data_IF_543369616563
#
_entry.id   IF_543369616563
#
_cell.length_a   1.000
_cell.length_b   1.000
_cell.length_c   1.000
_cell.angle_alpha   90.00
_cell.angle_beta   90.00
_cell.angle_gamma   90.00
#
_symmetry.space_group_name_H-M   'P 1'
#
loop_
_entity.id
_entity.type
_entity.pdbx_description
1 polymer ?
#
# COMPACT_ATOMS: atom_id res chain seq x y z
N UNK A 1 -24.95 18.49 -17.78
CA UNK A 1 -23.95 18.08 -16.44
C UNK A 1 -23.83 16.93 -15.49
N UNK A 2 -24.32 15.85 -16.35
CA UNK A 2 -24.24 14.14 -15.68
C UNK A 2 -22.57 14.08 -15.93
N UNK A 3 -21.70 13.95 -16.72
CA UNK A 3 -20.47 13.90 -17.08
C UNK A 3 -19.43 14.40 -15.60
N UNK A 4 -19.60 15.94 -15.63
CA UNK A 4 -18.45 16.27 -14.48
C UNK A 4 -18.81 15.03 -13.06
N UNK A 5 -19.98 14.86 -12.86
CA UNK A 5 -20.17 14.16 -11.78
C UNK A 5 -19.46 12.85 -11.01
N UNK A 6 -19.71 12.09 -12.77
CA UNK A 6 -18.84 10.76 -12.76
C UNK A 6 -17.75 11.04 -13.09
N UNK A 7 -16.65 11.90 -13.38
CA UNK A 7 -15.52 12.24 -13.41
C UNK A 7 -15.14 12.35 -12.19
N UNK A 8 -15.74 13.18 -11.52
CA UNK A 8 -14.97 13.37 -9.96
C UNK A 8 -15.64 11.84 -8.96
N UNK A 9 -16.39 11.38 -9.27
CA UNK A 9 -16.84 10.33 -8.62
C UNK A 9 -15.58 9.50 -8.86
N UNK A 10 -15.24 9.36 -10.17
CA UNK A 10 -13.91 8.31 -10.68
C UNK A 10 -13.28 8.56 -9.94
N UNK A 11 -12.85 9.92 -9.81
CA UNK A 11 -10.95 10.50 -9.14
C UNK A 11 -11.51 10.23 -7.69
N UNK A 12 -12.54 10.61 -7.10
CA UNK A 12 -12.84 10.38 -5.82
C UNK A 12 -12.60 8.71 -5.08
N UNK A 13 -12.80 7.67 -5.98
CA UNK A 13 -12.71 6.51 -5.92
C UNK A 13 -11.36 5.78 -6.23
N UNK A 14 -10.87 6.78 -6.87
CA UNK A 14 -9.04 6.64 -7.42
C UNK A 14 -8.63 7.28 -6.19
N UNK A 15 -8.59 8.34 -5.35
CA UNK A 15 -7.84 8.97 -4.48
C UNK A 15 -8.05 7.85 -3.00
N UNK A 16 -9.33 7.57 -2.75
CA UNK A 16 -9.91 6.55 -1.44
C UNK A 16 -8.66 5.84 -1.77
N UNK A 17 -8.91 4.74 -3.11
CA UNK A 17 -8.14 3.51 -3.43
C UNK A 17 -6.50 3.47 -2.91
N UNK A 18 -5.86 4.54 -3.41
CA UNK A 18 -4.70 5.42 -3.47
C UNK A 18 -3.85 5.55 -1.78
N UNK A 19 -4.94 6.35 -1.48
CA UNK A 19 -4.97 6.55 0.49
C UNK A 19 -4.86 5.09 0.94
N UNK A 20 -5.98 4.10 0.74
CA UNK A 20 -5.76 2.98 1.90
C UNK A 20 -4.48 2.47 1.72
N UNK A 21 -4.33 2.21 0.08
CA UNK A 21 -3.06 0.96 -0.36
C UNK A 21 -1.50 1.55 -0.18
N UNK A 22 -1.93 2.64 -0.37
CA UNK A 22 -0.57 3.69 -0.15
C UNK A 22 0.77 4.30 0.68
N UNK A 23 -0.83 5.17 1.61
CA UNK A 23 -0.54 5.68 2.94
C UNK A 23 0.03 5.14 4.17
N UNK A 24 0.84 5.64 4.33
CA UNK A 24 1.47 4.86 5.92
C UNK A 24 0.58 4.59 7.12
N UNK A 25 0.47 3.59 7.57
CA UNK A 25 -0.71 3.86 8.63
C UNK A 25 0.44 4.50 9.90
N UNK A 26 0.01 5.78 9.60
CA UNK A 26 1.51 6.71 11.22
C UNK A 26 0.63 6.14 12.15
N UNK A 27 -0.53 5.55 12.61
CA UNK A 27 -1.43 5.62 13.66
C UNK A 27 -0.43 4.30 14.51
N UNK A 28 0.40 3.27 14.29
CA UNK A 28 0.61 2.02 14.43
C UNK A 28 1.67 2.17 14.95
N UNK A 29 2.86 3.32 14.88
CA UNK A 29 4.12 3.60 15.55
C UNK A 29 4.36 4.06 17.08
N UNK A 30 3.28 4.91 17.55
CA UNK A 30 3.34 5.49 19.32
C UNK A 30 3.02 4.84 20.11
N UNK A 31 2.66 3.32 19.99
CA UNK A 31 2.19 2.45 21.16
C UNK A 31 3.75 1.73 21.75
N UNK A 32 5.08 2.13 21.49
CA UNK A 32 6.20 1.51 21.71
C UNK A 32 7.11 2.62 22.32
N UNK A 33 6.77 3.61 22.49
CA UNK A 33 7.53 4.75 23.57
C UNK A 33 7.04 5.20 24.86
N UNK A 34 7.41 4.07 25.52
CA UNK A 34 6.78 4.04 27.21
C UNK A 34 7.71 5.41 27.46
N UNK A 35 6.86 6.16 28.14
CA UNK A 35 7.74 7.29 29.40
C UNK A 35 8.67 7.83 29.46
N UNK A 36 9.33 8.98 29.50
CA UNK A 36 10.08 9.39 30.28
C UNK A 36 9.49 10.98 30.64
N UNK A 37 8.40 11.07 32.32
CA UNK A 37 8.06 12.62 32.40
C UNK A 37 9.24 13.56 32.74
N UNK A 38 8.94 15.09 32.13
CA UNK A 38 9.30 15.67 33.07
C UNK A 38 8.17 17.03 32.58
N UNK A 39 7.77 17.42 34.15
CA UNK A 39 6.66 18.86 34.11
C UNK A 39 7.09 19.97 33.64
N UNK A 40 6.74 20.63 33.42
CA UNK A 40 6.48 21.96 33.83
C UNK A 40 5.30 22.79 33.30
N UNK A 41 4.46 23.54 34.73
CA UNK A 41 3.69 24.32 35.05
C UNK A 41 3.77 26.24 34.73
N UNK A 42 3.01 26.22 33.49
CA UNK A 42 2.57 27.69 33.76
C UNK A 42 0.95 27.83 33.59
N UNK A 43 0.75 28.46 34.29
CA UNK A 43 -0.42 29.17 35.30
C UNK A 43 -0.64 30.25 34.08
N UNK A 44 -1.63 31.39 33.83
CA UNK A 44 -2.43 32.25 34.29
C UNK A 44 -3.60 32.47 32.89
N UNK A 45 -4.90 32.97 33.49
CA UNK A 45 -5.99 33.67 33.51
C UNK A 45 -6.73 33.79 32.15
N UNK A 46 -7.70 33.45 31.89
CA UNK A 46 -9.15 33.75 31.43
C UNK A 46 -9.15 34.97 30.67
N UNK A 47 -10.40 34.82 29.43
CA UNK A 47 -11.66 35.45 29.43
C UNK A 47 -12.44 34.93 28.08
N UNK A 48 -13.56 34.91 29.19
CA UNK A 48 -15.19 34.99 28.31
C UNK A 48 -15.60 34.64 27.00
N UNK A 49 -16.69 34.16 26.54
CA UNK A 49 -17.70 33.97 25.95
C UNK A 49 -17.74 34.39 24.65
N UNK A 50 -18.08 33.49 23.34
CA UNK A 50 -19.14 34.06 22.78
C UNK A 50 -19.86 32.40 22.07
N UNK A 51 -21.55 32.73 22.33
CA UNK A 51 -22.53 31.23 22.15
C UNK A 51 -22.41 31.14 20.87
N UNK A 52 -22.60 29.77 20.55
CA UNK A 52 -22.43 29.28 19.03
C UNK A 52 -23.83 29.32 18.92
N UNK A 53 -24.05 29.59 17.45
CA UNK A 53 -24.94 29.57 16.13
C UNK A 53 -24.87 28.64 15.26
N UNK A 54 -24.28 27.19 15.15
CA UNK A 54 -24.34 26.79 14.42
C UNK A 54 -25.45 25.89 13.87
N UNK A 55 -26.27 26.24 12.79
CA UNK A 55 -27.02 25.85 11.88
C UNK A 55 -26.92 24.13 12.12
N UNK A 56 -27.95 23.15 12.63
CA UNK A 56 -27.97 21.54 12.77
C UNK A 56 -28.82 21.41 11.32
N UNK A 57 -27.59 20.65 10.39
CA UNK A 57 -28.17 20.19 9.00
C UNK A 57 -28.74 18.69 10.09
N UNK A 58 -29.63 18.39 10.06
CA UNK A 58 -30.22 17.23 10.26
C UNK A 58 -30.27 16.47 9.34
N UNK A 59 -29.23 15.60 8.62
CA UNK A 59 -29.18 14.54 7.57
C UNK A 59 -30.33 13.41 8.39
N UNK A 60 -31.29 13.48 7.88
CA UNK A 60 -31.78 12.05 8.08
C UNK A 60 -31.34 10.62 7.17
N UNK A 61 -30.29 10.51 7.80
CA UNK A 61 -29.85 8.78 7.42
C UNK A 61 -30.63 7.57 7.55
N UNK A 62 -30.75 7.52 6.57
CA UNK A 62 -31.46 6.64 6.05
C UNK A 62 -30.82 5.17 7.22
N UNK A 63 -31.29 4.33 7.53
CA UNK A 63 -30.75 3.33 8.56
C UNK A 63 -30.54 1.99 7.58
N UNK A 64 -30.58 2.05 6.79
CA UNK A 64 -30.13 1.23 5.83
C UNK A 64 -28.87 0.94 4.84
N UNK A 65 -28.05 2.54 5.30
CA UNK A 65 -27.10 1.96 4.82
C UNK A 65 -25.99 2.29 6.27
N UNK A 66 -26.53 2.08 7.35
CA UNK A 66 -25.53 1.82 8.82
C UNK A 66 -25.19 -0.06 8.21
N UNK A 67 -25.44 -0.44 7.30
CA UNK A 67 -24.74 -2.10 6.88
C UNK A 67 -23.28 -1.94 5.93
N UNK A 68 -22.88 -1.10 5.77
CA UNK A 68 -21.42 -0.84 5.01
C UNK A 68 -20.65 -1.28 6.11
N UNK A 69 -20.61 -2.68 5.89
CA UNK A 69 -19.25 -3.28 6.74
C UNK A 69 -18.02 -2.87 6.45
N UNK A 70 -17.82 -2.00 7.59
CA UNK A 70 -16.18 -1.23 7.71
C UNK A 70 -15.37 -2.07 6.85
N UNK A 71 -15.06 -1.78 5.68
CA UNK A 71 -13.77 -2.92 5.04
C UNK A 71 -12.20 -2.87 5.48
N UNK A 72 -12.15 -3.92 6.73
CA UNK A 72 -11.17 -3.69 7.14
C UNK A 72 -10.27 -4.13 6.00
N UNK A 73 -8.98 -3.07 6.50
CA UNK A 73 -7.78 -3.93 5.35
C UNK A 73 -7.23 -4.95 6.17
N UNK A 74 -6.79 -6.27 5.40
CA UNK A 74 -6.46 -7.03 5.77
C UNK A 74 -4.67 -6.88 6.76
N UNK A 75 -4.74 -7.35 7.96
CA UNK A 75 -3.26 -6.65 8.67
C UNK A 75 -2.15 -7.73 8.12
N UNK A 76 -0.83 -6.65 8.14
CA UNK A 76 0.31 -6.77 7.67
C UNK A 76 0.40 -7.32 5.81
N UNK A 77 -1.01 -6.79 5.20
CA UNK A 77 -0.67 -6.45 3.63
C UNK A 77 0.59 -6.24 3.18
N UNK A 78 1.04 -4.36 3.72
CA UNK A 78 1.73 -3.54 3.42
C UNK A 78 3.45 -4.37 3.44
N UNK A 79 3.50 -5.22 4.36
CA UNK A 79 5.11 -6.04 4.74
C UNK A 79 4.74 -6.83 3.53
N UNK A 80 3.91 -7.62 3.30
CA UNK A 80 3.94 -8.47 1.66
C UNK A 80 4.02 -8.10 0.77
N UNK A 81 3.35 -7.03 0.26
CA UNK A 81 3.51 -5.53 -0.59
C UNK A 81 5.35 -5.30 -0.81
N UNK A 82 5.63 -5.26 0.45
CA UNK A 82 6.74 -4.48 0.63
C UNK A 82 8.28 -5.50 -0.16
N UNK A 83 7.84 -6.69 0.55
CA UNK A 83 8.29 -7.83 0.44
C UNK A 83 8.60 -8.24 -1.32
N UNK A 84 7.80 -8.10 -1.86
CA UNK A 84 7.33 -8.43 -3.65
C UNK A 84 7.89 -6.93 -3.78
N UNK A 85 8.26 -5.71 -3.63
CA UNK A 85 8.61 -4.36 -4.04
C UNK A 85 10.07 -4.75 -3.99
N UNK A 86 10.80 -5.47 -2.57
CA UNK A 86 12.20 -5.40 -2.65
C UNK A 86 12.71 -6.39 -3.79
N UNK A 87 11.73 -7.65 -3.81
CA UNK A 87 12.44 -8.57 -4.74
C UNK A 87 12.56 -8.08 -6.64
N UNK A 88 11.29 -6.96 -6.40
CA UNK A 88 10.88 -7.10 -7.90
C UNK A 88 12.42 -6.00 -8.05
N UNK A 89 12.63 -5.22 -7.05
CA UNK A 89 13.47 -3.90 -7.12
C UNK A 89 14.87 -4.71 -7.02
N UNK A 90 15.52 -5.96 -6.62
CA UNK A 90 16.85 -6.70 -6.99
C UNK A 90 16.62 -6.77 -8.30
N UNK A 91 15.44 -7.75 -8.93
CA UNK A 91 15.88 -7.79 -10.49
C UNK A 91 16.28 -6.70 -11.51
N UNK A 92 14.97 -5.61 -10.76
CA UNK A 92 14.94 -4.41 -11.78
C UNK A 92 16.30 -3.57 -11.63
N UNK A 93 17.15 -3.65 -10.68
CA UNK A 93 18.61 -2.98 -9.82
C UNK A 93 19.59 -3.52 -10.80
N UNK A 94 19.65 -4.93 -10.81
CA UNK A 94 20.76 -5.48 -11.73
C UNK A 94 20.18 -6.04 -12.91
N UNK A 95 20.26 -5.26 -13.99
CA UNK A 95 20.09 -5.14 -15.08
C UNK A 95 20.78 -6.32 -16.36
N UNK A 96 22.04 -6.73 -15.32
CA UNK A 96 22.85 -7.54 -16.57
C UNK A 96 22.92 -9.24 -16.02
N UNK A 97 23.17 -9.46 -14.92
CA UNK A 97 22.97 -10.27 -13.76
C UNK A 97 21.71 -11.09 -13.79
N UNK A 98 21.06 -10.38 -12.77
CA UNK A 98 20.02 -11.03 -12.03
C UNK A 98 18.78 -11.16 -13.53
N UNK A 99 18.38 -10.30 -14.30
CA UNK A 99 17.42 -10.62 -15.12
C UNK A 99 18.25 -11.65 -16.28
N UNK A 100 19.51 -11.38 -16.37
CA UNK A 100 19.63 -12.90 -17.10
C UNK A 100 19.79 -14.46 -16.96
N UNK A 101 19.95 -14.52 -15.35
CA UNK A 101 19.03 -16.25 -14.69
C UNK A 101 17.72 -16.12 -14.85
N UNK A 102 17.06 -14.55 -14.64
CA UNK A 102 15.49 -15.06 -14.17
C UNK A 102 14.68 -15.28 -15.66
N UNK A 103 15.21 -14.54 -16.97
CA UNK A 103 15.29 -14.37 -18.16
C UNK A 103 15.30 -16.46 -18.90
N UNK A 104 15.90 -16.88 -18.30
CA UNK A 104 16.33 -18.01 -18.88
C UNK A 104 15.06 -19.21 -18.58
N UNK A 105 14.95 -19.03 -16.92
CA UNK A 105 14.11 -19.59 -16.32
C UNK A 105 12.49 -19.47 -16.69
N UNK A 106 12.37 -17.90 -17.53
CA UNK A 106 11.37 -17.63 -17.86
C UNK A 106 10.78 -17.81 -19.84
N UNK A 107 11.96 -18.19 -20.47
CA UNK A 107 11.97 -18.67 -21.13
C UNK A 107 11.81 -20.24 -21.63
N UNK A 108 12.38 -20.65 -20.66
CA UNK A 108 12.15 -22.00 -20.70
C UNK A 108 10.34 -22.43 -20.04
N UNK A 109 9.93 -21.54 -19.52
CA UNK A 109 8.51 -21.97 -18.75
C UNK A 109 7.65 -21.81 -19.63
N UNK A 110 7.60 -20.32 -20.33
CA UNK A 110 7.11 -19.39 -21.16
C UNK A 110 7.06 -19.89 -22.68
N UNK A 111 8.11 -20.03 -23.05
CA UNK A 111 8.86 -19.66 -24.10
C UNK A 111 9.29 -18.17 -24.85
N UNK A 112 9.00 -17.21 -23.95
CA UNK A 112 8.98 -15.70 -23.94
C UNK A 112 9.87 -14.93 -22.96
N UNK A 113 10.30 -14.14 -23.53
CA UNK A 113 10.82 -13.44 -21.96
C UNK A 113 9.62 -12.41 -21.49
N UNK A 114 9.32 -12.35 -20.17
CA UNK A 114 8.82 -11.69 -19.04
C UNK A 114 9.35 -11.21 -18.17
N UNK A 115 9.83 -9.51 -18.31
CA UNK A 115 9.81 -8.86 -17.59
C UNK A 115 9.35 -8.70 -16.06
N UNK A 116 10.27 -8.66 -14.94
CA UNK A 116 9.15 -8.02 -14.12
C UNK A 116 9.14 -6.52 -13.81
N UNK A 117 7.71 -6.23 -13.46
CA UNK A 117 7.67 -4.62 -13.51
C UNK A 117 7.07 -4.03 -11.91
N UNK A 118 7.03 -3.31 -12.01
CA UNK A 118 7.35 -2.10 -10.46
C UNK A 118 5.91 -1.31 -10.66
N UNK A 119 5.34 -1.61 -9.47
CA UNK A 119 4.23 -0.57 -9.67
C UNK A 119 4.44 0.98 -9.38
N UNK A 120 3.22 1.73 -9.62
CA UNK A 120 3.38 3.35 -9.56
C UNK A 120 2.00 3.68 -8.35
N UNK A 121 2.69 4.04 -7.38
CA UNK A 121 1.95 5.05 -6.80
C UNK A 121 0.78 5.74 -6.91
N UNK A 122 0.80 6.39 -7.42
CA UNK A 122 -0.70 7.07 -8.29
C UNK A 122 -1.37 6.32 -8.95
N UNK A 123 -1.38 5.09 -9.40
CA UNK A 123 -2.11 4.51 -10.47
C UNK A 123 -1.99 2.82 -9.85
N UNK A 124 -3.32 2.55 -8.93
CA UNK A 124 -3.32 1.12 -8.25
C UNK A 124 -3.78 0.26 -9.24
N UNK A 125 -3.92 0.56 -10.43
CA UNK A 125 -4.35 -0.69 -11.52
C UNK A 125 -2.78 -1.74 -11.59
N UNK A 126 -1.29 -0.79 -11.46
CA UNK A 126 -0.11 -0.72 -11.73
C UNK A 126 0.28 -2.25 -10.55
N UNK A 127 -0.01 -1.47 -9.25
CA UNK A 127 -0.10 -2.42 -8.37
C UNK A 127 -0.91 -4.08 -8.57
N UNK A 128 -1.87 -4.04 -9.25
CA UNK A 128 -2.44 -5.31 -9.51
C UNK A 128 -1.81 -6.25 -10.45
N UNK A 129 -0.90 -5.13 -11.60
CA UNK A 129 -0.40 -5.67 -12.51
C UNK A 129 1.32 -5.99 -11.95
N UNK A 130 1.66 -5.63 -11.14
CA UNK A 130 2.65 -5.81 -10.78
C UNK A 130 2.82 -7.05 -9.80
N UNK A 131 2.01 -7.50 -9.09
CA UNK A 131 1.17 -8.78 -8.33
C UNK A 131 0.98 -10.01 -8.81
N UNK A 132 0.22 -9.46 -9.74
CA UNK A 132 -0.02 -10.17 -10.87
C UNK A 132 1.14 -10.96 -12.15
N UNK A 133 2.06 -10.68 -12.30
CA UNK A 133 3.55 -10.52 -12.95
C UNK A 133 4.24 -11.70 -11.59
N UNK A 134 4.69 -10.68 -10.54
CA UNK A 134 5.32 -11.50 -9.97
C UNK A 134 4.81 -13.04 -9.20
N UNK A 135 3.28 -13.36 -9.30
CA UNK A 135 2.84 -14.28 -8.81
C UNK A 135 2.89 -15.73 -10.22
N UNK A 136 2.81 -14.51 -11.53
CA UNK A 136 3.00 -15.86 -12.62
C UNK A 136 4.48 -16.21 -12.64
N UNK A 137 5.42 -15.11 -11.95
CA UNK A 137 6.77 -15.74 -12.73
C UNK A 137 7.34 -16.45 -11.29
N UNK A 138 6.60 -16.40 -10.47
CA UNK A 138 7.34 -16.78 -8.68
C UNK A 138 8.30 -17.91 -8.74
N UNK A 139 8.04 -18.81 -9.58
CA UNK A 139 8.86 -20.54 -9.59
C UNK A 139 9.95 -19.65 -10.47
N UNK A 140 9.80 -19.29 -11.34
CA UNK A 140 11.31 -18.27 -11.97
C UNK A 140 12.33 -17.48 -11.08
N UNK A 141 11.34 -16.75 -10.19
CA UNK A 141 12.03 -16.02 -9.10
C UNK A 141 12.69 -17.04 -8.64
N UNK A 142 12.15 -18.07 -7.60
CA UNK A 142 12.58 -18.75 -6.86
C UNK A 142 13.88 -19.72 -7.15
N UNK A 143 13.45 -20.26 -8.42
CA UNK A 143 14.92 -20.53 -8.89
C UNK A 143 16.28 -19.81 -9.12
N UNK A 144 15.67 -18.62 -9.40
CA UNK A 144 16.59 -17.67 -10.19
C UNK A 144 17.96 -17.05 -8.40
N UNK A 145 16.52 -17.02 -7.92
CA UNK A 145 17.18 -16.88 -6.30
C UNK A 145 17.99 -17.61 -6.07
N UNK A 146 17.64 -18.99 -5.97
CA UNK A 146 18.96 -20.14 -5.85
C UNK A 146 19.89 -20.34 -6.27
N UNK A 147 20.01 -19.97 -7.63
CA UNK A 147 21.07 -20.04 -8.51
C UNK A 147 22.29 -19.25 -8.21
N UNK A 148 21.43 -17.87 -7.85
CA UNK A 148 22.45 -16.44 -7.15
C UNK A 148 22.95 -17.05 -6.26
N UNK A 149 22.68 -17.40 -5.15
CA UNK A 149 23.05 -18.13 -4.30
C UNK A 149 22.96 -17.19 -3.06
N UNK A 150 21.45 -16.20 -2.82
CA UNK A 150 20.75 -15.60 -2.24
C UNK A 150 20.46 -16.22 -1.34
N UNK A 151 20.73 -16.81 -0.22
CA UNK A 151 20.12 -17.53 0.86
C UNK A 151 18.51 -17.08 0.98
N UNK A 152 18.28 -16.11 0.56
CA UNK A 152 16.95 -15.12 1.05
C UNK A 152 15.71 -15.82 -0.08
N UNK A 153 14.92 -16.80 0.68
CA UNK A 153 14.11 -16.81 0.19
C UNK A 153 12.52 -15.95 0.42
N UNK A 154 11.73 -16.29 -0.53
CA UNK A 154 11.16 -14.69 -0.71
C UNK A 154 10.08 -14.86 0.88
N UNK A 155 10.28 -16.18 1.52
CA UNK A 155 9.62 -16.29 3.23
C UNK A 155 10.89 -15.68 3.95
N UNK A 156 11.94 -15.43 4.05
CA UNK A 156 12.68 -15.25 4.95
C UNK A 156 13.20 -13.28 4.83
N UNK A 157 12.62 -12.65 3.58
CA UNK A 157 12.52 -11.26 3.69
C UNK A 157 11.60 -10.95 4.67
N UNK A 158 12.59 -10.15 5.94
CA UNK A 158 11.98 -9.61 6.33
C UNK A 158 11.54 -8.63 6.38
#
# INVERSE_FOLDING_TARGET
MSCYKQVCFALGLKLAVVDILYKKNIEREEEHQEITSNESDIDDEDTDTHAEQGVTVTTTTDPRNLYLSRAEVIPRYNDLLQKVRKVVKLFKRSLTKYDMYLQKYVKEDTGKELSLILDCPTHWNSLLAMIGRFHKLKVCIDKALIDKGSDTKFSDLE
#
